data_IF_843689699113
#
_entry.id   IF_843689699113
#
_cell.length_a   1.000
_cell.length_b   1.000
_cell.length_c   1.000
_cell.angle_alpha   90.00
_cell.angle_beta   90.00
_cell.angle_gamma   90.00
#
_symmetry.space_group_name_H-M   'P 1'
#
loop_
_entity.id
_entity.type
_entity.pdbx_description
1 polymer ?
#
# COMPACT_ATOMS: atom_id res chain seq x y z
N UNK A 1 -36.59 21.80 -51.91
CA UNK A 1 -37.70 21.91 -50.84
C UNK A 1 -37.58 22.47 -49.28
N UNK A 2 -37.91 23.49 -48.96
CA UNK A 2 -37.45 23.44 -47.48
C UNK A 2 -35.74 23.59 -46.59
N UNK A 3 -34.70 24.72 -46.43
CA UNK A 3 -34.97 26.03 -45.95
C UNK A 3 -35.24 26.08 -43.85
N UNK A 4 -34.05 26.33 -43.52
CA UNK A 4 -34.06 26.96 -42.17
C UNK A 4 -32.71 27.51 -42.18
N UNK A 5 -32.46 28.55 -42.04
CA UNK A 5 -32.90 29.52 -41.39
C UNK A 5 -32.28 30.10 -39.72
N UNK A 6 -31.24 30.86 -39.94
CA UNK A 6 -30.54 31.50 -38.53
C UNK A 6 -31.47 32.24 -37.46
N UNK A 7 -31.13 32.19 -36.50
CA UNK A 7 -32.13 32.58 -35.63
C UNK A 7 -31.22 33.45 -34.74
N UNK A 8 -30.35 34.31 -34.60
CA UNK A 8 -29.91 35.10 -33.60
C UNK A 8 -31.24 36.10 -32.52
N UNK A 9 -31.63 35.94 -31.70
CA UNK A 9 -31.83 37.47 -30.60
C UNK A 9 -32.15 36.70 -29.51
N UNK A 10 -31.46 37.52 -28.47
CA UNK A 10 -31.48 38.31 -27.18
C UNK A 10 -31.83 37.64 -26.15
N UNK A 11 -30.78 37.14 -24.95
CA UNK A 11 -31.34 37.02 -23.26
C UNK A 11 -30.83 38.37 -22.54
N UNK A 12 -32.39 38.48 -22.27
CA UNK A 12 -32.51 39.99 -21.38
C UNK A 12 -31.56 39.54 -20.35
N UNK A 13 -31.16 40.72 -18.97
CA UNK A 13 -30.74 40.86 -18.26
C UNK A 13 -32.10 40.30 -17.09
N UNK A 14 -32.29 39.73 -16.54
CA UNK A 14 -33.34 40.04 -15.19
C UNK A 14 -32.40 39.94 -13.56
N UNK A 15 -32.04 41.48 -12.99
CA UNK A 15 -31.83 41.63 -11.83
C UNK A 15 -32.77 41.28 -10.97
N UNK A 16 -32.64 40.27 -10.20
CA UNK A 16 -33.70 39.59 -9.24
C UNK A 16 -32.45 39.98 -7.73
N UNK A 17 -32.93 41.08 -6.93
CA UNK A 17 -32.32 41.37 -5.99
C UNK A 17 -32.68 40.84 -4.96
N UNK A 18 -32.38 39.66 -4.21
CA UNK A 18 -32.70 38.92 -3.27
C UNK A 18 -32.42 39.67 -1.65
N UNK A 19 -33.40 40.15 -0.87
CA UNK A 19 -33.06 40.91 0.19
C UNK A 19 -32.47 40.03 1.44
N UNK A 20 -31.34 40.40 1.43
CA UNK A 20 -30.89 39.62 3.04
C UNK A 20 -31.79 40.68 4.51
N UNK A 21 -32.46 39.71 5.85
CA UNK A 21 -32.83 40.05 6.57
C UNK A 21 -31.59 40.43 7.78
N UNK A 22 -31.99 41.82 7.96
CA UNK A 22 -31.30 42.72 9.29
C UNK A 22 -30.54 42.14 10.00
N UNK A 23 -29.34 42.64 10.59
CA UNK A 23 -29.56 42.11 11.77
C UNK A 23 -30.48 42.53 12.99
N UNK A 24 -30.96 41.69 13.87
CA UNK A 24 -31.58 42.28 15.11
C UNK A 24 -30.62 42.26 16.46
N UNK A 25 -29.62 43.46 16.65
CA UNK A 25 -28.94 43.61 17.92
C UNK A 25 -30.17 43.06 19.16
N UNK A 26 -29.93 42.30 20.15
CA UNK A 26 -30.73 42.46 21.23
C UNK A 26 -30.49 41.27 21.88
N UNK A 27 -28.99 41.10 22.75
CA UNK A 27 -28.84 39.76 23.75
C UNK A 27 -27.37 40.52 25.21
N UNK A 28 -28.42 41.00 25.62
CA UNK A 28 -27.58 41.92 27.25
C UNK A 28 -26.73 40.46 27.29
N UNK A 29 -25.47 40.83 27.59
CA UNK A 29 -24.42 39.69 28.10
C UNK A 29 -24.38 40.15 29.44
N UNK A 30 -24.95 38.77 30.41
CA UNK A 30 -24.78 38.63 31.67
C UNK A 30 -23.49 38.01 31.22
N UNK A 31 -23.00 38.64 32.37
CA UNK A 31 -21.53 37.73 32.69
C UNK A 31 -21.32 36.40 33.41
N UNK A 32 -20.64 35.48 32.50
CA UNK A 32 -20.30 33.96 32.74
C UNK A 32 -19.13 34.44 33.82
N UNK A 33 -19.91 33.49 35.13
CA UNK A 33 -18.97 33.08 35.65
C UNK A 33 -17.41 32.37 35.43
N UNK A 34 -16.47 33.10 35.73
CA UNK A 34 -14.85 31.58 35.67
C UNK A 34 -15.07 29.99 36.14
N UNK A 35 -15.36 29.05 34.95
CA UNK A 35 -15.35 27.88 35.59
C UNK A 35 -14.74 27.60 37.06
N UNK A 36 -15.38 26.73 37.91
CA UNK A 36 -14.61 25.77 39.01
C UNK A 36 -13.39 25.61 38.59
N UNK A 37 -12.32 26.31 39.54
CA UNK A 37 -10.83 25.32 39.03
C UNK A 37 -10.29 24.46 40.18
N UNK A 38 -10.90 23.38 39.58
CA UNK A 38 -10.36 22.08 40.22
C UNK A 38 -11.36 20.71 39.60
N UNK A 39 -11.16 20.42 38.33
CA UNK A 39 -11.34 19.01 38.02
C UNK A 39 -10.29 18.76 37.56
N UNK A 40 -9.32 18.55 38.72
CA UNK A 40 -8.29 17.35 38.42
C UNK A 40 -8.88 16.19 38.25
N UNK A 41 -8.74 15.79 36.68
CA UNK A 41 -8.76 14.24 36.62
C UNK A 41 -8.16 13.13 37.48
N UNK A 42 -7.90 12.40 38.43
CA UNK A 42 -6.98 11.61 38.69
C UNK A 42 -5.69 11.47 37.91
N UNK A 43 -4.75 11.26 38.46
CA UNK A 43 -3.64 10.93 37.81
C UNK A 43 -3.86 9.45 36.93
N UNK A 44 -3.30 9.66 35.45
CA UNK A 44 -3.91 8.20 35.09
C UNK A 44 -2.44 8.17 35.45
N UNK A 45 -2.12 7.28 36.32
CA UNK A 45 -1.17 6.65 37.03
C UNK A 45 -0.86 5.76 36.12
N UNK A 46 0.44 5.97 35.46
CA UNK A 46 1.05 5.64 33.84
C UNK A 46 1.33 4.16 34.69
N UNK A 47 0.32 3.26 34.77
CA UNK A 47 0.77 1.54 35.06
C UNK A 47 1.80 1.28 33.77
N UNK A 48 2.79 1.08 34.28
CA UNK A 48 4.15 1.03 33.37
C UNK A 48 3.43 -0.64 32.36
N UNK A 49 3.34 -0.15 31.09
CA UNK A 49 3.08 -1.41 29.94
C UNK A 49 4.39 -2.65 30.14
N UNK A 50 3.75 -3.83 30.63
CA UNK A 50 5.31 -4.85 31.12
C UNK A 50 5.86 -4.06 30.00
N UNK A 51 7.20 -4.07 30.59
CA UNK A 51 8.33 -3.81 29.03
C UNK A 51 8.75 -5.16 28.52
N UNK A 52 7.73 -5.73 27.84
CA UNK A 52 8.55 -7.30 26.78
C UNK A 52 8.88 -6.83 25.68
N UNK A 53 10.10 -7.10 25.01
CA UNK A 53 10.04 -7.03 23.52
C UNK A 53 8.57 -6.16 22.95
N UNK A 54 9.08 -5.57 22.20
CA UNK A 54 7.36 -5.28 21.47
C UNK A 54 7.73 -6.29 20.57
N UNK A 55 6.26 -6.87 19.56
CA UNK A 55 6.34 -8.09 19.01
C UNK A 55 6.59 -7.60 17.21
N UNK A 56 7.34 -7.98 16.65
CA UNK A 56 8.05 -7.88 15.53
C UNK A 56 7.17 -7.27 14.55
N UNK A 57 7.88 -6.17 13.77
CA UNK A 57 7.20 -5.53 12.47
C UNK A 57 7.74 -6.24 11.80
N UNK A 58 6.15 -6.60 10.69
CA UNK A 58 6.48 -7.33 9.29
C UNK A 58 6.48 -6.59 8.34
N UNK A 59 8.02 -5.83 8.15
CA UNK A 59 8.35 -5.09 7.29
C UNK A 59 9.53 -4.85 6.35
N UNK A 60 10.36 -6.09 6.59
CA UNK A 60 11.92 -6.64 5.69
C UNK A 60 12.57 -5.97 6.50
N UNK A 61 13.04 -5.49 7.69
CA UNK A 61 13.98 -4.68 8.08
C UNK A 61 14.92 -5.66 8.91
N UNK A 62 13.93 -6.41 9.64
CA UNK A 62 14.37 -7.68 10.28
C UNK A 62 15.22 -6.97 11.95
N UNK A 63 15.45 -5.66 11.91
CA UNK A 63 16.00 -5.22 13.85
C UNK A 63 14.95 -5.48 14.73
N UNK A 64 14.18 -6.05 14.52
CA UNK A 64 13.30 -6.50 16.21
C UNK A 64 13.61 -7.89 16.45
N UNK A 65 14.12 -8.93 15.39
CA UNK A 65 14.51 -10.09 15.41
C UNK A 65 15.70 -10.20 16.34
N UNK A 66 16.63 -8.88 16.78
CA UNK A 66 18.19 -9.03 16.89
C UNK A 66 17.84 -9.40 18.64
N UNK A 67 16.84 -10.10 19.15
CA UNK A 67 16.97 -10.23 20.36
C UNK A 67 16.08 -11.90 20.41
N UNK A 68 15.78 -12.57 19.11
CA UNK A 68 15.32 -13.52 19.55
C UNK A 68 15.82 -14.24 19.35
N UNK A 69 16.17 -15.74 19.65
CA UNK A 69 16.89 -16.93 19.70
C UNK A 69 16.28 -17.57 18.52
N UNK A 70 16.84 -18.88 18.21
CA UNK A 70 16.63 -19.45 16.98
C UNK A 70 16.41 -20.56 17.81
N UNK A 71 15.11 -21.01 16.98
CA UNK A 71 14.49 -22.33 17.30
C UNK A 71 15.16 -23.53 16.97
N UNK A 72 15.70 -23.36 15.86
CA UNK A 72 16.87 -24.38 15.16
C UNK A 72 17.63 -23.94 14.48
N UNK A 73 18.81 -24.42 14.45
CA UNK A 73 19.88 -24.12 13.34
C UNK A 73 20.18 -25.03 12.56
N UNK A 74 19.88 -25.50 11.32
CA UNK A 74 19.72 -26.24 10.25
C UNK A 74 21.07 -26.40 9.45
N UNK A 75 21.28 -27.21 8.63
CA UNK A 75 22.75 -28.06 8.52
C UNK A 75 23.12 -27.54 7.07
N UNK A 76 23.50 -26.66 6.73
CA UNK A 76 23.52 -25.41 5.10
C UNK A 76 23.76 -26.78 4.65
N UNK A 77 23.60 -26.59 3.71
CA UNK A 77 23.89 -27.81 2.07
C UNK A 77 23.10 -29.21 2.25
N UNK A 78 22.33 -29.14 2.82
CA UNK A 78 21.64 -30.51 2.87
C UNK A 78 20.19 -30.22 2.04
N UNK A 79 19.68 -29.02 2.04
CA UNK A 79 18.95 -29.13 0.95
C UNK A 79 18.87 -29.74 -0.37
N UNK A 80 17.76 -30.27 -0.92
CA UNK A 80 17.42 -30.87 -2.16
C UNK A 80 16.69 -30.11 -2.89
N UNK A 81 16.24 -29.03 -2.69
CA UNK A 81 15.93 -27.49 -3.95
C UNK A 81 16.85 -26.35 -3.36
N UNK A 82 16.34 -25.26 -4.09
CA UNK A 82 17.22 -24.26 -4.28
C UNK A 82 16.72 -23.23 -3.05
N UNK A 83 16.44 -23.49 -1.89
CA UNK A 83 16.02 -23.40 -0.77
C UNK A 83 16.44 -24.22 0.22
N UNK A 84 17.86 -23.46 1.07
CA UNK A 84 18.71 -24.28 2.09
C UNK A 84 18.87 -23.09 3.13
N UNK A 85 17.81 -23.35 4.06
CA UNK A 85 17.67 -22.91 5.32
C UNK A 85 18.57 -23.03 6.21
N UNK A 86 19.08 -21.85 7.06
CA UNK A 86 20.41 -22.01 7.86
C UNK A 86 19.83 -22.08 9.69
N UNK A 87 18.71 -21.18 9.19
CA UNK A 87 17.77 -21.47 10.51
C UNK A 87 16.45 -20.43 10.96
N UNK A 88 15.51 -21.26 11.69
CA UNK A 88 14.35 -20.55 11.82
C UNK A 88 14.26 -20.60 13.32
N UNK A 89 13.28 -18.87 13.30
CA UNK A 89 13.16 -18.19 14.75
C UNK A 89 11.52 -18.33 14.81
N UNK A 90 10.93 -18.34 16.19
CA UNK A 90 9.91 -18.02 16.35
C UNK A 90 9.19 -16.92 17.64
N UNK A 91 8.54 -16.31 17.46
CA UNK A 91 7.76 -15.80 18.65
C UNK A 91 6.67 -15.22 18.74
N UNK A 92 5.93 -14.83 19.83
CA UNK A 92 4.04 -14.55 19.79
C UNK A 92 3.89 -13.59 20.48
N UNK A 93 2.72 -13.21 20.17
CA UNK A 93 1.81 -12.09 20.99
C UNK A 93 0.35 -12.47 21.09
N UNK A 94 0.33 -12.98 22.72
CA UNK A 94 -1.27 -13.37 22.71
C UNK A 94 -1.41 -14.59 21.61
N UNK A 95 -2.41 -14.69 20.33
CA UNK A 95 -2.38 -16.24 19.76
C UNK A 95 -1.91 -15.54 18.49
N UNK A 96 -1.16 -14.89 18.06
CA UNK A 96 -0.33 -14.69 17.10
C UNK A 96 0.98 -15.10 16.98
N UNK A 97 1.21 -15.99 15.94
CA UNK A 97 2.80 -16.13 15.63
C UNK A 97 3.59 -15.58 14.65
N UNK A 98 4.64 -15.22 14.62
CA UNK A 98 5.34 -14.52 14.17
C UNK A 98 6.72 -15.94 13.85
N UNK A 99 7.23 -15.60 12.31
CA UNK A 99 7.86 -16.88 12.14
C UNK A 99 9.23 -15.80 11.28
N UNK A 100 10.37 -16.06 11.82
CA UNK A 100 11.69 -15.59 10.50
C UNK A 100 12.60 -16.60 10.37
N UNK A 101 12.79 -17.13 8.87
CA UNK A 101 14.04 -17.81 8.58
C UNK A 101 14.89 -17.39 7.95
N UNK A 102 16.17 -17.27 7.68
CA UNK A 102 17.06 -17.57 6.45
C UNK A 102 17.71 -18.61 5.61
N UNK A 103 17.85 -17.98 4.63
CA UNK A 103 18.19 -19.11 3.81
C UNK A 103 19.71 -18.70 2.49
N UNK A 104 20.43 -19.57 2.50
CA UNK A 104 21.47 -19.55 1.71
C UNK A 104 22.06 -18.52 0.77
N UNK A 105 20.77 -18.60 -0.08
CA UNK A 105 20.82 -17.81 -1.76
C UNK A 105 19.72 -16.60 -1.50
N UNK A 106 19.38 -15.94 -2.54
CA UNK A 106 18.86 -14.66 -2.14
C UNK A 106 17.59 -15.40 -3.70
N UNK A 107 16.65 -15.69 -2.96
CA UNK A 107 15.19 -16.57 -3.77
C UNK A 107 14.02 -15.64 -4.00
N UNK A 108 13.14 -16.00 -4.83
CA UNK A 108 11.96 -15.10 -4.38
C UNK A 108 11.02 -16.90 -3.69
N UNK A 109 10.25 -16.01 -2.55
CA UNK A 109 9.70 -16.99 -1.72
C UNK A 109 8.55 -17.92 -2.38
N UNK A 110 7.90 -16.76 -3.72
CA UNK A 110 6.21 -17.05 -3.89
C UNK A 110 6.64 -17.19 -5.13
N UNK A 111 7.43 -17.14 -5.69
CA UNK A 111 8.08 -16.74 -7.57
C UNK A 111 9.43 -17.39 -7.90
N UNK A 112 9.58 -18.13 -8.76
CA UNK A 112 10.96 -18.67 -9.80
C UNK A 112 10.67 -19.88 -10.57
N UNK A 113 11.91 -20.02 -10.72
CA UNK A 113 12.08 -21.26 -11.39
C UNK A 113 11.14 -22.55 -10.66
N UNK A 114 10.72 -23.51 -11.69
CA UNK A 114 10.06 -24.50 -11.32
C UNK A 114 11.18 -25.46 -10.38
N UNK A 115 12.10 -25.46 -10.91
CA UNK A 115 12.97 -26.38 -10.56
C UNK A 115 13.97 -25.95 -8.69
N UNK A 116 13.79 -24.37 -8.90
CA UNK A 116 13.77 -24.28 -7.40
C UNK A 116 13.30 -24.79 -5.95
N UNK A 117 12.11 -25.59 -6.68
CA UNK A 117 11.18 -26.44 -5.86
C UNK A 117 10.13 -25.05 -4.75
N UNK A 118 9.86 -25.62 -3.70
CA UNK A 118 8.86 -25.34 -3.02
C UNK A 118 9.12 -25.02 -1.45
N UNK A 119 8.91 -24.02 -0.61
CA UNK A 119 9.20 -24.30 0.64
C UNK A 119 7.61 -24.47 1.38
N UNK A 120 7.80 -25.19 2.34
CA UNK A 120 6.26 -24.90 3.62
C UNK A 120 6.50 -24.78 5.15
N UNK A 121 5.91 -23.99 5.50
CA UNK A 121 6.23 -23.56 6.86
C UNK A 121 4.53 -24.65 7.46
N UNK A 122 4.88 -25.86 8.34
CA UNK A 122 3.79 -26.52 8.60
C UNK A 122 3.80 -26.05 10.22
N UNK A 123 2.73 -26.14 10.89
CA UNK A 123 2.17 -25.55 12.13
C UNK A 123 1.47 -27.34 12.90
N UNK A 124 2.15 -28.13 13.57
CA UNK A 124 0.84 -28.92 14.11
C UNK A 124 0.48 -28.27 15.62
N UNK A 125 -1.04 -27.57 15.17
CA UNK A 125 -1.54 -27.62 16.36
C UNK A 125 -1.82 -28.18 17.65
N UNK A 126 -2.22 -27.83 18.50
CA UNK A 126 -2.56 -28.59 19.79
C UNK A 126 -3.40 -29.45 20.01
N UNK A 127 -4.53 -29.48 19.06
CA UNK A 127 -5.76 -30.99 18.69
C UNK A 127 -4.59 -31.72 17.79
N UNK A 128 -4.17 -31.65 17.40
CA UNK A 128 -3.07 -32.65 16.48
C UNK A 128 -3.27 -32.23 14.48
N UNK A 129 -4.30 -31.31 14.34
CA UNK A 129 -4.22 -30.69 12.80
C UNK A 129 -2.95 -30.40 12.53
N UNK A 130 -2.82 -30.38 10.93
CA UNK A 130 -1.29 -29.70 10.35
C UNK A 130 -2.28 -28.35 9.51
N UNK A 131 -1.75 -27.12 9.96
CA UNK A 131 -1.90 -25.79 8.91
C UNK A 131 -0.63 -25.90 7.97
N UNK A 132 -0.99 -26.04 6.89
CA UNK A 132 0.32 -25.58 5.77
C UNK A 132 0.09 -24.84 5.43
N UNK A 133 1.62 -23.83 5.10
CA UNK A 133 1.21 -23.36 4.08
C UNK A 133 2.68 -23.09 3.13
N UNK A 134 2.54 -23.24 2.04
CA UNK A 134 2.93 -23.55 0.66
C UNK A 134 3.00 -22.33 0.35
N UNK A 135 4.56 -22.10 0.17
CA UNK A 135 4.59 -20.59 -0.27
C UNK A 135 4.54 -20.20 -1.88
N UNK A 136 4.86 -21.23 -2.40
CA UNK A 136 4.92 -21.33 -4.24
C UNK A 136 3.43 -21.12 -4.78
N UNK A 137 3.10 -21.79 -3.85
CA UNK A 137 1.14 -22.04 -4.12
C UNK A 137 0.57 -21.14 -3.54
N UNK A 138 1.27 -19.91 -2.73
CA UNK A 138 0.20 -18.97 -2.11
C UNK A 138 -1.14 -19.75 -1.20
N UNK A 139 -0.92 -20.41 -0.67
CA UNK A 139 -2.23 -21.26 0.03
C UNK A 139 -1.89 -21.98 1.65
N UNK A 140 -2.94 -21.69 2.47
CA UNK A 140 -2.78 -21.75 3.65
C UNK A 140 -3.89 -23.56 3.53
N UNK A 141 -3.40 -24.43 3.92
CA UNK A 141 -4.28 -25.68 3.92
C UNK A 141 -4.01 -25.86 5.50
N UNK A 142 -5.63 -26.51 5.92
CA UNK A 142 -5.71 -27.58 7.19
C UNK A 142 -5.98 -28.13 7.23
N UNK A 143 -5.62 -29.83 8.08
CA UNK A 143 -5.97 -30.96 8.05
C UNK A 143 -7.76 -31.20 8.26
N UNK A 144 -8.20 -31.71 7.31
CA UNK A 144 -9.55 -31.40 6.80
C UNK A 144 -10.59 -30.70 6.88
N UNK A 145 -10.25 -29.54 6.99
CA UNK A 145 -10.77 -28.20 6.23
C UNK A 145 -10.41 -27.67 4.80
N UNK A 146 -9.36 -27.85 4.47
CA UNK A 146 -9.46 -27.57 2.99
C UNK A 146 -8.01 -25.85 2.97
N UNK A 147 -8.46 -25.14 2.02
CA UNK A 147 -7.99 -24.10 1.87
C UNK A 147 -8.89 -23.27 2.23
N UNK A 148 -7.90 -21.97 3.13
CA UNK A 148 -8.13 -21.22 4.07
C UNK A 148 -7.40 -19.80 3.24
N UNK A 149 -8.44 -18.79 3.38
CA UNK A 149 -7.58 -17.50 3.21
C UNK A 149 -6.44 -17.17 4.18
N UNK A 150 -5.96 -16.21 3.83
CA UNK A 150 -4.93 -15.66 4.67
C UNK A 150 -5.18 -14.82 5.17
N UNK A 151 -6.53 -14.07 4.94
CA UNK A 151 -6.96 -13.02 5.72
C UNK A 151 -7.53 -13.74 6.81
N UNK A 152 -8.52 -14.83 6.57
CA UNK A 152 -8.75 -15.44 7.79
C UNK A 152 -7.82 -15.68 9.50
N UNK A 153 -7.09 -15.71 8.65
CA UNK A 153 -5.64 -15.93 9.60
C UNK A 153 -4.65 -14.49 9.86
N UNK A 154 -4.88 -13.77 9.46
CA UNK A 154 -4.15 -12.18 9.69
C UNK A 154 -2.48 -12.58 9.01
N UNK A 155 -2.26 -13.37 7.92
CA UNK A 155 -1.14 -13.87 7.26
C UNK A 155 -0.55 -12.55 6.80
N UNK A 156 0.45 -12.42 6.84
CA UNK A 156 1.79 -11.42 6.50
C UNK A 156 3.02 -12.13 6.54
N UNK A 157 3.97 -11.60 5.31
CA UNK A 157 5.30 -12.19 5.05
C UNK A 157 5.84 -11.07 3.89
N UNK A 158 7.32 -10.79 4.50
CA UNK A 158 7.96 -9.61 4.01
C UNK A 158 9.53 -10.56 4.04
N UNK A 159 10.03 -10.11 2.30
CA UNK A 159 9.75 -9.21 1.84
C UNK A 159 9.13 -10.12 1.12
N UNK A 160 8.41 -9.38 -0.56
CA UNK A 160 7.79 -9.99 -1.11
C UNK A 160 8.59 -10.10 -2.27
N UNK A 161 9.62 -9.52 -2.53
CA UNK A 161 10.35 -9.61 -3.26
C UNK A 161 12.03 -10.61 -3.36
N UNK A 162 12.77 -10.92 -3.79
CA UNK A 162 13.71 -11.91 -3.60
C UNK A 162 14.76 -11.37 -2.32
N UNK A 163 14.78 -12.40 -1.44
CA UNK A 163 15.34 -12.32 0.02
C UNK A 163 16.48 -13.33 0.36
N UNK A 164 16.62 -13.12 1.11
CA UNK A 164 17.68 -14.46 1.90
C UNK A 164 17.37 -14.69 3.41
N UNK A 165 16.60 -13.72 4.01
CA UNK A 165 15.96 -13.41 5.20
C UNK A 165 14.17 -13.43 4.78
N UNK A 166 13.58 -13.94 5.60
CA UNK A 166 12.16 -13.79 5.56
C UNK A 166 11.57 -14.25 6.90
N UNK A 167 10.61 -12.98 6.84
CA UNK A 167 9.40 -12.93 8.21
C UNK A 167 8.38 -12.84 8.15
N UNK A 168 7.40 -13.94 8.81
CA UNK A 168 5.64 -13.74 8.67
C UNK A 168 5.06 -13.54 9.94
N UNK A 169 3.73 -13.26 9.83
CA UNK A 169 2.47 -13.59 11.06
C UNK A 169 1.50 -14.26 10.64
N UNK A 170 1.19 -15.39 11.58
CA UNK A 170 -0.10 -15.74 11.30
C UNK A 170 -1.12 -15.81 12.89
N UNK A 171 -2.07 -15.34 12.79
CA UNK A 171 -3.09 -15.57 13.69
C UNK A 171 -3.56 -16.96 13.91
N UNK A 172 -3.38 -17.51 15.10
CA UNK A 172 -4.14 -18.60 15.36
C UNK A 172 -4.88 -18.87 16.39
N UNK A 173 -5.63 -17.67 16.75
CA UNK A 173 -7.00 -17.45 17.45
C UNK A 173 -8.21 -18.36 16.99
N UNK A 174 -8.41 -18.70 15.80
CA UNK A 174 -9.40 -19.55 14.97
C UNK A 174 -9.32 -20.49 15.30
N UNK A 175 -8.12 -20.78 15.33
CA UNK A 175 -7.95 -22.92 16.32
C UNK A 175 -8.17 -22.70 17.90
N UNK A 176 -8.24 -21.98 18.84
CA UNK A 176 -8.50 -22.30 20.05
C UNK A 176 -6.91 -22.09 20.63
N UNK A 177 -5.69 -21.69 19.64
CA UNK A 177 -3.89 -21.83 20.76
C UNK A 177 -4.11 -20.12 21.23
N UNK A 178 -3.87 -20.42 22.38
CA UNK A 178 -3.80 -19.69 23.71
C UNK A 178 -2.63 -19.24 24.61
N UNK A 179 -2.22 -18.42 25.68
CA UNK A 179 -1.18 -18.60 26.24
C UNK A 179 -0.93 -19.84 26.69
N UNK A 180 0.39 -20.45 27.19
CA UNK A 180 0.90 -21.95 27.21
C UNK A 180 0.93 -22.71 26.33
N UNK A 181 0.07 -22.90 25.59
CA UNK A 181 -0.16 -23.69 24.35
C UNK A 181 1.36 -23.92 24.00
N UNK A 182 1.30 -24.98 23.28
CA UNK A 182 2.74 -25.36 22.37
C UNK A 182 2.25 -26.25 20.97
N UNK A 183 2.70 -25.33 19.49
CA UNK A 183 2.52 -25.87 18.31
C UNK A 183 4.03 -26.43 18.03
N UNK A 184 3.71 -26.95 17.00
CA UNK A 184 4.98 -27.58 16.34
C UNK A 184 5.48 -27.21 14.92
N UNK A 185 6.98 -26.68 14.87
CA UNK A 185 7.00 -25.60 13.62
C UNK A 185 8.05 -26.42 13.04
N UNK A 186 8.00 -26.69 11.50
CA UNK A 186 8.45 -27.16 10.81
C UNK A 186 8.53 -26.77 8.81
N UNK A 187 9.84 -26.76 8.53
CA UNK A 187 10.08 -26.15 7.06
C UNK A 187 10.23 -27.66 6.27
N UNK A 188 9.23 -27.26 5.15
CA UNK A 188 9.75 -28.82 4.02
C UNK A 188 9.54 -28.59 2.42
N UNK A 189 9.95 -29.51 1.92
CA UNK A 189 9.59 -29.20 0.48
C UNK A 189 11.26 -28.90 -0.35
N UNK A 190 11.54 -28.34 -0.57
CA UNK A 190 13.25 -27.79 -0.86
C UNK A 190 14.23 -28.30 0.07
N UNK A 191 13.80 -27.99 1.27
CA UNK A 191 14.38 -27.94 2.44
C UNK A 191 13.41 -29.02 3.77
N UNK A 192 14.46 -29.51 4.36
CA UNK A 192 13.38 -30.49 6.03
C UNK A 192 14.03 -30.03 7.24
N UNK A 193 13.48 -28.96 7.84
CA UNK A 193 14.07 -28.58 8.55
C UNK A 193 12.41 -29.35 10.03
N UNK A 194 13.07 -30.04 10.73
CA UNK A 194 12.56 -31.05 11.37
C UNK A 194 11.64 -30.54 12.69
N UNK A 195 10.32 -31.09 12.74
CA UNK A 195 9.57 -30.66 13.97
C UNK A 195 10.21 -30.18 15.25
N UNK A 196 9.81 -28.77 15.48
CA UNK A 196 10.66 -28.11 16.98
C UNK A 196 8.92 -27.40 17.47
N UNK A 197 8.79 -27.73 18.95
CA UNK A 197 8.45 -27.37 19.95
C UNK A 197 7.94 -25.58 19.77
N UNK A 198 7.52 -25.37 20.09
CA UNK A 198 6.94 -23.94 20.33
C UNK A 198 6.14 -23.19 21.37
N UNK A 199 6.14 -22.87 22.28
CA UNK A 199 5.24 -22.38 23.41
C UNK A 199 5.12 -21.19 22.85
N UNK A 200 3.60 -20.30 23.23
CA UNK A 200 3.15 -19.46 23.02
C UNK A 200 3.22 -18.65 24.71
N UNK A 201 3.68 -17.09 24.48
CA UNK A 201 3.77 -16.54 25.51
C UNK A 201 2.29 -15.65 25.94
N UNK A 202 2.49 -15.34 27.47
CA UNK A 202 1.34 -14.64 27.68
C UNK A 202 1.53 -13.19 27.46
N UNK A 203 1.04 -12.47 26.51
CA UNK A 203 1.46 -10.96 26.46
C UNK A 203 -0.02 -10.73 25.91
N UNK A 204 -1.30 -9.44 26.78
CA UNK A 204 -2.14 -9.35 26.06
C UNK A 204 -2.08 -8.00 25.17
N UNK A 205 -2.12 -8.24 23.65
CA UNK A 205 -2.05 -6.94 22.72
C UNK A 205 -2.55 -6.07 22.93
N UNK A 206 -2.32 -4.56 23.22
CA UNK A 206 -3.23 -3.33 23.23
C UNK A 206 -4.47 -3.82 21.89
N UNK A 207 -5.35 -3.56 21.99
CA UNK A 207 -6.26 -3.35 21.18
C UNK A 207 -5.63 -2.47 19.77
N UNK A 208 -6.08 -2.62 18.46
CA UNK A 208 -5.42 -2.05 17.21
C UNK A 208 -5.81 -1.18 17.64
N UNK A 209 -5.17 0.02 17.44
CA UNK A 209 -5.30 1.44 17.11
C UNK A 209 -7.07 1.65 16.30
N UNK A 210 -7.80 2.21 16.74
CA UNK A 210 -8.64 2.29 15.36
C UNK A 210 -8.92 2.97 14.00
N UNK A 211 -8.73 2.11 13.12
CA UNK A 211 -8.69 2.52 11.61
C UNK A 211 -9.32 4.21 11.38
N UNK A 212 -8.51 5.54 11.47
CA UNK A 212 -8.41 6.66 11.13
C UNK A 212 -8.33 7.26 9.56
N UNK A 213 -9.11 7.28 9.02
CA UNK A 213 -9.01 7.66 7.49
C UNK A 213 -9.07 9.29 7.39
N UNK A 214 -9.50 10.11 9.03
CA UNK A 214 -9.31 11.78 8.86
C UNK A 214 -8.17 12.04 8.78
N UNK A 215 -7.65 13.12 8.04
CA UNK A 215 -6.62 14.01 7.66
C UNK A 215 -5.66 14.31 9.02
N UNK A 216 -4.60 13.51 9.35
CA UNK A 216 -3.90 14.13 10.77
C UNK A 216 -3.94 16.04 10.83
N UNK A 217 -4.47 16.56 11.55
CA UNK A 217 -3.76 18.03 11.83
C UNK A 217 -2.31 18.71 10.96
N UNK A 218 -2.44 19.27 10.40
CA UNK A 218 -1.21 19.78 9.60
C UNK A 218 -0.72 18.72 8.90
N UNK A 219 -1.54 18.14 8.10
CA UNK A 219 -1.61 17.30 7.03
C UNK A 219 -2.34 18.47 5.72
N UNK A 220 -0.61 18.85 5.00
CA UNK A 220 -1.22 20.05 3.86
C UNK A 220 -1.57 19.52 2.29
N UNK A 221 -1.03 17.83 2.47
CA UNK A 221 -1.28 17.50 0.96
C UNK A 221 -1.60 15.93 1.22
N UNK A 222 -2.49 15.20 0.53
CA UNK A 222 -2.69 14.08 0.74
C UNK A 222 -2.81 12.96 -0.71
N UNK A 223 -1.53 12.32 -0.88
CA UNK A 223 -2.16 11.61 -2.33
C UNK A 223 -2.53 9.82 -1.81
N UNK A 224 -3.24 9.65 -2.94
CA UNK A 224 -3.54 7.90 -2.87
C UNK A 224 -2.88 7.35 -4.52
N UNK A 225 -2.30 6.35 -3.89
CA UNK A 225 -2.26 5.63 -4.94
C UNK A 225 -2.90 4.07 -4.84
N UNK A 226 -3.72 3.71 -7.01
CA UNK A 226 -4.46 2.85 -6.12
C UNK A 226 -4.66 2.07 -7.77
N UNK A 227 -4.53 0.90 -7.46
CA UNK A 227 -4.68 0.13 -8.73
C UNK A 227 -5.77 -0.44 -8.68
N UNK A 228 -6.73 0.01 -10.15
CA UNK A 228 -8.10 -0.32 -9.64
C UNK A 228 -8.74 -1.42 -10.26
N UNK A 229 -7.89 -2.23 -10.36
CA UNK A 229 -8.01 -3.80 -11.20
C UNK A 229 -8.99 -3.79 -12.81
N UNK A 230 -8.09 -3.10 -13.91
CA UNK A 230 -8.87 -3.45 -15.43
C UNK A 230 -10.25 -2.06 -15.60
N UNK A 231 -9.48 -0.86 -15.03
CA UNK A 231 -10.36 0.18 -15.16
C UNK A 231 -11.42 0.38 -14.28
N UNK A 232 -11.29 -0.20 -12.73
CA UNK A 232 -12.66 -0.57 -12.32
C UNK A 232 -13.50 0.59 -11.19
N UNK A 233 -12.24 1.96 -11.56
CA UNK A 233 -13.59 3.33 -11.10
C UNK A 233 -14.33 3.24 -11.97
N UNK A 234 -14.58 2.88 -13.25
CA UNK A 234 -15.44 2.96 -14.49
C UNK A 234 -16.50 1.89 -14.21
N UNK A 235 -16.49 1.13 -13.62
CA UNK A 235 -17.20 -0.05 -13.66
C UNK A 235 -18.63 -0.02 -12.79
N UNK A 236 -19.51 -0.42 -13.26
CA UNK A 236 -21.11 -0.08 -12.93
C UNK A 236 -21.39 -0.68 -11.44
N UNK A 237 -20.92 -1.74 -11.58
CA UNK A 237 -20.76 -3.12 -10.69
C UNK A 237 -20.06 -2.78 -9.61
N UNK A 238 -19.03 -2.15 -9.92
CA UNK A 238 -17.94 -2.13 -8.48
C UNK A 238 -18.22 -0.37 -8.08
N UNK A 239 -19.10 0.40 -8.37
CA UNK A 239 -19.30 1.70 -8.30
C UNK A 239 -19.20 1.74 -6.90
N UNK A 240 -20.32 1.50 -6.42
CA UNK A 240 -20.54 1.64 -4.55
C UNK A 240 -19.24 1.50 -3.37
N UNK A 241 -18.87 0.14 -4.23
CA UNK A 241 -16.79 0.01 -3.20
C UNK A 241 -15.83 1.37 -3.77
N UNK A 242 -15.74 1.44 -4.80
CA UNK A 242 -15.11 2.74 -5.41
C UNK A 242 -15.45 4.07 -5.09
N UNK A 243 -16.99 4.09 -4.78
CA UNK A 243 -16.74 5.48 -4.18
C UNK A 243 -16.87 5.43 -2.29
N UNK A 244 -16.71 4.26 -1.99
CA UNK A 244 -16.70 4.09 -0.64
C UNK A 244 -14.87 4.38 -0.03
N UNK A 245 -14.08 3.96 -1.38
CA UNK A 245 -12.77 3.96 -1.25
C UNK A 245 -12.41 5.58 -1.29
N UNK A 246 -12.81 5.96 -2.50
CA UNK A 246 -12.44 7.40 -3.08
C UNK A 246 -13.19 8.44 -1.62
N UNK A 247 -13.88 8.19 -0.76
CA UNK A 247 -14.21 9.13 0.04
C UNK A 247 -13.40 8.76 1.18
N UNK A 248 -13.49 7.54 1.44
CA UNK A 248 -12.07 7.22 2.56
C UNK A 248 -11.47 7.94 2.42
N UNK A 249 -10.38 7.47 1.10
CA UNK A 249 -9.40 8.05 1.12
C UNK A 249 -9.02 10.09 1.05
N UNK A 250 -9.99 10.71 0.87
CA UNK A 250 -10.09 12.05 0.46
C UNK A 250 -8.85 12.61 0.39
N UNK A 251 -8.36 12.32 -0.93
CA UNK A 251 -7.04 13.20 -1.38
C UNK A 251 -7.19 13.80 -2.43
N UNK A 252 -5.72 14.59 -1.97
CA UNK A 252 -5.88 16.26 -3.19
C UNK A 252 -5.32 15.40 -4.61
N UNK A 253 -4.38 14.26 -4.60
CA UNK A 253 -4.26 13.78 -5.87
C UNK A 253 -4.57 12.29 -5.62
N UNK A 254 -5.29 11.58 -7.06
CA UNK A 254 -4.65 10.16 -7.01
C UNK A 254 -4.19 9.60 -8.02
N UNK A 255 -3.09 8.79 -8.30
CA UNK A 255 -2.62 8.35 -8.24
C UNK A 255 -3.33 6.36 -9.01
N UNK A 256 -3.55 6.62 -10.11
CA UNK A 256 -4.37 5.28 -10.45
C UNK A 256 -3.46 4.56 -11.41
N UNK A 257 -3.85 2.78 -11.09
CA UNK A 257 -3.02 2.04 -12.32
C UNK A 257 -4.48 1.24 -12.85
N UNK A 258 -3.90 0.20 -13.90
CA UNK A 258 -5.10 -0.68 -14.74
C UNK A 258 -5.79 0.48 -15.34
N UNK A 259 -5.41 1.41 -15.28
CA UNK A 259 -6.62 1.74 -16.60
C UNK A 259 -6.75 1.67 -17.68
N UNK A 260 -6.06 0.66 -18.54
CA UNK A 260 -6.38 0.38 -19.91
C UNK A 260 -6.37 1.25 -20.49
N UNK A 261 -6.93 0.99 -21.99
CA UNK A 261 -7.81 2.31 -22.58
C UNK A 261 -8.73 3.15 -22.27
N UNK A 262 -8.96 3.29 -20.67
CA UNK A 262 -10.17 4.37 -20.96
C UNK A 262 -10.23 5.75 -20.83
N UNK A 263 -10.53 6.69 -21.43
CA UNK A 263 -10.61 7.68 -21.57
C UNK A 263 -10.86 8.47 -19.88
N UNK A 264 -10.58 10.02 -20.14
CA UNK A 264 -10.24 11.23 -19.14
C UNK A 264 -12.05 11.28 -18.98
N UNK A 265 -12.88 11.66 -19.88
CA UNK A 265 -14.17 11.47 -19.31
C UNK A 265 -15.23 10.87 -18.50
N UNK A 266 -15.00 9.32 -18.89
CA UNK A 266 -15.63 8.37 -17.81
C UNK A 266 -14.85 8.33 -16.31
N UNK A 267 -13.58 8.63 -16.22
CA UNK A 267 -12.69 9.38 -15.08
C UNK A 267 -13.37 9.75 -14.12
N UNK A 268 -13.23 10.99 -14.99
CA UNK A 268 -13.99 12.32 -14.08
C UNK A 268 -15.49 12.32 -13.81
N UNK A 269 -16.33 11.83 -14.63
CA UNK A 269 -17.31 11.40 -14.14
C UNK A 269 -17.83 10.50 -12.91
N UNK A 270 -16.89 9.83 -12.66
CA UNK A 270 -16.87 8.70 -11.87
C UNK A 270 -16.15 9.41 -10.23
N UNK A 271 -15.37 9.95 -10.46
CA UNK A 271 -14.79 11.17 -9.43
C UNK A 271 -16.00 12.18 -8.75
N UNK A 272 -16.71 12.61 -9.76
CA UNK A 272 -17.64 13.57 -9.67
C UNK A 272 -18.80 12.98 -9.01
N UNK A 273 -19.34 11.55 -9.08
CA UNK A 273 -20.41 10.46 -8.56
C UNK A 273 -19.81 10.89 -7.20
N UNK A 274 -18.41 10.28 -6.81
CA UNK A 274 -18.21 9.94 -5.41
C UNK A 274 -17.58 10.89 -4.40
N UNK A 275 -17.26 12.11 -4.99
CA UNK A 275 -16.71 13.13 -4.49
C UNK A 275 -16.89 14.38 -5.01
N UNK A 276 -18.52 14.84 -5.18
CA UNK A 276 -18.91 15.90 -6.12
C UNK A 276 -18.07 17.29 -5.13
N UNK A 277 -17.51 18.18 -5.86
CA UNK A 277 -16.69 19.54 -5.34
C UNK A 277 -18.04 20.24 -4.63
N UNK A 278 -17.82 20.60 -3.56
CA UNK A 278 -18.22 21.55 -3.05
C UNK A 278 -18.32 23.23 -3.68
N UNK A 279 -17.48 23.91 -4.47
CA UNK A 279 -17.64 24.80 -4.84
C UNK A 279 -17.67 24.76 -6.92
N UNK A 280 -17.91 23.49 -6.91
CA UNK A 280 -18.42 23.39 -8.67
C UNK A 280 -17.16 23.20 -8.97
N UNK A 281 -16.03 22.80 -8.56
CA UNK A 281 -14.78 22.57 -9.62
C UNK A 281 -14.53 21.21 -10.37
N UNK A 282 -14.21 21.61 -11.55
CA UNK A 282 -14.27 19.94 -12.22
C UNK A 282 -13.14 19.36 -12.29
N UNK A 283 -12.99 17.80 -11.56
CA UNK A 283 -11.51 16.76 -11.45
C UNK A 283 -11.18 16.94 -13.00
N UNK A 284 -9.58 17.54 -12.82
CA UNK A 284 -8.42 17.56 -13.75
C UNK A 284 -8.11 15.82 -13.55
N UNK A 285 -8.08 15.32 -14.99
CA UNK A 285 -7.78 13.86 -15.44
C UNK A 285 -6.71 13.83 -16.59
N UNK A 286 -5.11 13.65 -15.78
CA UNK A 286 -4.30 13.32 -16.90
C UNK A 286 -3.72 11.66 -17.15
N UNK A 287 -4.46 11.49 -18.14
CA UNK A 287 -4.46 9.92 -18.14
C UNK A 287 -3.53 9.55 -19.87
N UNK A 288 -2.70 8.19 -19.31
CA UNK A 288 -1.79 7.50 -20.62
C UNK A 288 -2.49 5.89 -20.71
N UNK A 289 -2.51 5.32 -21.94
CA UNK A 289 -2.72 3.57 -22.17
C UNK A 289 -3.79 4.30 -23.20
N UNK A 290 -3.95 5.27 -23.93
CA UNK A 290 -4.99 5.03 -24.77
C UNK A 290 -4.68 3.86 -26.15
N UNK A 291 -5.41 3.08 -26.32
CA UNK A 291 -4.90 1.47 -27.17
C UNK A 291 -4.22 0.78 -26.53
N UNK A 292 -3.79 0.71 -25.32
CA UNK A 292 -3.06 -0.35 -24.39
C UNK A 292 -4.13 -0.97 -23.10
N UNK A 293 -3.57 -2.37 -23.16
CA UNK A 293 -4.18 -2.95 -22.38
C UNK A 293 -3.25 -2.34 -20.72
N UNK A 294 -2.43 -1.40 -20.61
CA UNK A 294 -1.95 -0.78 -19.66
C UNK A 294 -2.15 0.14 -19.31
N UNK A 295 -2.50 1.07 -18.57
CA UNK A 295 -3.03 2.20 -18.69
C UNK A 295 -2.17 3.13 -17.00
N UNK A 296 -2.43 4.20 -16.87
CA UNK A 296 -2.09 4.81 -15.58
C UNK A 296 -2.39 6.54 -15.75
N UNK A 297 -3.08 6.99 -14.58
CA UNK A 297 -3.76 8.25 -14.33
C UNK A 297 -3.51 9.31 -13.33
N UNK A 298 -3.51 10.20 -13.46
CA UNK A 298 -3.05 11.43 -12.56
C UNK A 298 -4.54 12.01 -12.74
N UNK A 299 -5.40 12.11 -11.34
CA UNK A 299 -6.25 12.74 -10.97
C UNK A 299 -6.35 13.65 -9.66
N UNK A 300 -6.87 15.10 -9.73
CA UNK A 300 -6.61 16.31 -8.66
C UNK A 300 -7.93 16.99 -9.10
N UNK A 301 -8.51 17.86 -8.09
CA UNK A 301 -8.78 18.98 -8.49
C UNK A 301 -8.27 19.93 -8.75
N UNK A 302 -6.46 20.04 -8.90
CA UNK A 302 -5.86 21.06 -9.60
C UNK A 302 -5.38 21.07 -10.65
N UNK A 303 -5.22 22.08 -11.38
CA UNK A 303 -4.86 21.94 -13.16
C UNK A 303 -3.11 21.32 -12.64
N UNK A 304 -3.32 19.97 -13.90
CA UNK A 304 -2.14 19.43 -14.02
C UNK A 304 -1.44 19.70 -15.16
N UNK A 305 -0.18 19.63 -15.13
CA UNK A 305 1.15 20.05 -16.53
C UNK A 305 1.44 19.04 -16.94
N UNK A 306 1.30 18.35 -18.12
CA UNK A 306 1.77 16.81 -18.06
C UNK A 306 3.14 16.72 -18.18
N UNK A 307 3.62 15.75 -17.69
CA UNK A 307 5.31 15.71 -18.17
C UNK A 307 5.29 14.13 -18.75
N UNK A 308 5.99 14.30 -20.30
CA UNK A 308 6.32 13.43 -21.10
C UNK A 308 6.73 11.89 -20.52
N UNK A 309 6.53 10.86 -20.62
CA UNK A 309 6.66 9.52 -20.21
C UNK A 309 7.02 8.90 -21.50
N UNK A 310 8.36 7.94 -21.13
CA UNK A 310 8.55 6.92 -23.02
C UNK A 310 7.18 6.24 -22.95
N UNK A 311 6.67 5.88 -21.96
CA UNK A 311 6.00 4.47 -22.32
C UNK A 311 4.44 4.90 -21.22
N UNK A 312 3.14 4.13 -21.77
CA UNK A 312 1.70 3.48 -20.71
C UNK A 312 1.60 3.47 -19.07
N UNK A 313 3.08 2.78 -18.81
CA UNK A 313 3.41 2.36 -17.59
C UNK A 313 4.10 3.54 -16.38
N UNK A 314 4.20 4.45 -17.49
CA UNK A 314 4.56 5.40 -16.26
C UNK A 314 3.52 6.69 -16.59
N UNK A 315 2.78 7.76 -16.24
CA UNK A 315 2.61 8.85 -16.23
C UNK A 315 2.82 9.58 -15.19
N UNK A 316 3.15 11.14 -15.56
CA UNK A 316 3.27 12.42 -14.82
C UNK A 316 3.36 13.62 -15.06
N UNK A 317 2.97 14.57 -14.07
CA UNK A 317 2.25 15.92 -13.93
C UNK A 317 3.11 16.63 -12.92
N UNK A 318 2.75 17.72 -13.24
CA UNK A 318 3.28 18.80 -12.32
C UNK A 318 1.69 19.71 -11.68
N UNK A 319 1.14 19.35 -10.75
CA UNK A 319 -0.06 19.67 -9.92
C UNK A 319 0.14 20.64 -8.96
N UNK A 320 -0.70 21.45 -9.34
CA UNK A 320 -0.85 22.92 -8.77
C UNK A 320 -1.50 23.54 -7.74
N UNK A 321 -1.27 22.90 -6.78
CA UNK A 321 -2.00 23.21 -5.35
C UNK A 321 -2.03 24.71 -4.67
N UNK A 322 -3.27 25.13 -4.46
CA UNK A 322 -3.02 26.59 -4.04
C UNK A 322 -2.49 26.55 -2.38
N UNK A 323 -2.66 25.70 -1.80
CA UNK A 323 -2.22 25.68 -0.12
C UNK A 323 -0.85 25.20 -0.01
N UNK A 324 -0.26 24.23 -1.04
CA UNK A 324 0.91 23.54 -0.73
C UNK A 324 2.12 23.76 -1.81
N UNK A 325 2.12 24.75 -2.77
CA UNK A 325 2.53 25.11 -3.88
C UNK A 325 2.57 23.77 -5.13
N UNK A 326 3.09 23.65 -6.24
CA UNK A 326 3.47 23.05 -7.52
C UNK A 326 4.06 21.60 -6.60
N UNK A 327 3.67 20.59 -6.97
CA UNK A 327 4.36 19.41 -6.81
C UNK A 327 4.27 18.31 -8.07
N UNK A 328 5.39 18.05 -8.44
CA UNK A 328 5.26 16.91 -9.57
C UNK A 328 5.04 15.49 -9.00
N UNK A 329 4.07 14.88 -9.80
CA UNK A 329 3.68 13.60 -9.60
C UNK A 329 4.14 12.58 -10.29
N UNK A 330 3.91 11.21 -10.02
CA UNK A 330 4.26 10.37 -10.92
C UNK A 330 3.30 8.70 -10.53
N UNK A 331 2.34 8.57 -11.53
CA UNK A 331 1.46 7.26 -11.20
C UNK A 331 2.23 5.70 -12.09
N UNK A 332 2.92 4.96 -11.47
CA UNK A 332 3.91 4.15 -12.10
C UNK A 332 3.47 2.44 -11.85
N UNK A 333 3.05 1.96 -13.32
CA UNK A 333 2.43 0.20 -13.38
C UNK A 333 3.30 -0.66 -13.90
N UNK A 334 4.69 -0.79 -12.89
CA UNK A 334 5.70 -1.46 -13.95
C UNK A 334 5.62 -3.02 -13.82
N UNK A 335 6.67 -3.54 -14.50
CA UNK A 335 6.11 -5.06 -15.26
C UNK A 335 5.96 -6.24 -13.91
N UNK A 336 4.68 -6.31 -14.09
CA UNK A 336 4.20 -7.69 -13.33
C UNK A 336 5.03 -8.71 -13.90
N UNK A 337 4.77 -9.85 -12.52
CA UNK A 337 5.07 -10.58 -12.41
C UNK A 337 7.05 -11.51 -12.75
N UNK A 338 6.84 -12.97 -12.66
CA UNK A 338 8.65 -13.26 -12.58
C UNK A 338 8.85 -12.88 -11.15
N UNK A 339 10.35 -13.20 -11.72
CA UNK A 339 11.05 -13.60 -10.46
C UNK A 339 12.46 -12.72 -10.65
N UNK A 340 13.65 -12.52 -9.39
CA UNK A 340 14.94 -12.71 -10.03
C UNK A 340 15.54 -12.91 -10.81
N UNK A 341 16.15 -11.85 -11.64
CA UNK A 341 16.64 -12.77 -13.24
C UNK A 341 15.78 -13.19 -14.16
N UNK A 342 14.50 -12.91 -14.06
CA UNK A 342 13.68 -13.62 -15.19
C UNK A 342 13.66 -11.97 -16.28
N UNK A 343 12.70 -11.96 -17.65
CA UNK A 343 12.70 -11.05 -18.56
C UNK A 343 12.00 -9.68 -17.54
N UNK A 344 10.95 -10.25 -17.09
CA UNK A 344 9.92 -9.41 -16.41
C UNK A 344 10.79 -8.20 -15.19
N UNK A 345 11.43 -9.08 -14.80
CA UNK A 345 12.50 -8.28 -13.82
C UNK A 345 13.33 -7.31 -14.28
N UNK A 346 13.66 -7.84 -15.18
CA UNK A 346 14.68 -7.06 -16.41
C UNK A 346 14.35 -5.76 -17.08
N UNK A 347 13.04 -5.87 -17.58
CA UNK A 347 11.94 -5.18 -18.05
C UNK A 347 11.53 -4.18 -17.09
N UNK A 348 11.19 -4.65 -15.54
CA UNK A 348 10.96 -3.87 -14.42
C UNK A 348 11.82 -2.68 -14.03
N UNK A 349 13.26 -3.19 -14.30
CA UNK A 349 14.56 -2.40 -14.03
C UNK A 349 14.78 -1.24 -14.99
N UNK A 350 14.62 -1.88 -16.10
CA UNK A 350 14.53 -0.59 -17.05
C UNK A 350 13.71 0.51 -17.21
N UNK A 351 11.77 0.09 -16.74
CA UNK A 351 11.34 0.78 -16.58
C UNK A 351 11.63 1.92 -15.70
N UNK A 352 12.12 1.34 -14.18
CA UNK A 352 12.63 2.15 -13.57
C UNK A 352 13.67 3.25 -13.30
N UNK A 353 14.20 2.69 -14.39
CA UNK A 353 15.65 3.78 -14.74
C UNK A 353 14.95 4.52 -16.38
N UNK A 354 13.82 4.17 -16.91
CA UNK A 354 13.21 5.42 -17.56
C UNK A 354 12.39 6.03 -15.95
N UNK A 355 11.92 6.18 -15.36
CA UNK A 355 11.23 7.13 -14.43
C UNK A 355 12.09 7.75 -14.02
N UNK A 356 13.69 7.22 -13.57
CA UNK A 356 14.52 8.19 -12.53
C UNK A 356 15.03 9.46 -14.21
N UNK A 357 15.16 8.64 -15.20
CA UNK A 357 15.54 9.79 -16.65
C UNK A 357 14.72 10.66 -16.82
N UNK A 358 13.10 10.40 -16.53
CA UNK A 358 12.60 11.31 -16.98
C UNK A 358 12.54 12.92 -15.62
N UNK A 359 12.53 12.12 -14.65
CA UNK A 359 13.12 12.81 -12.97
C UNK A 359 14.03 13.88 -13.05
N UNK A 360 15.10 13.29 -13.69
CA UNK A 360 16.73 14.24 -14.19
C UNK A 360 16.42 15.31 -15.26
N UNK A 361 15.71 14.81 -16.01
CA UNK A 361 15.19 15.50 -16.99
C UNK A 361 14.26 17.24 -16.70
N UNK A 362 13.33 16.63 -15.85
CA UNK A 362 12.79 17.49 -15.00
C UNK A 362 13.75 19.00 -14.43
N UNK A 363 14.57 17.74 -13.37
CA UNK A 363 15.23 18.70 -12.90
C UNK A 363 16.32 19.29 -13.06
N UNK A 364 17.12 18.81 -14.12
CA UNK A 364 17.98 19.53 -15.29
C UNK A 364 17.12 20.56 -16.10
N UNK A 365 15.92 21.07 -16.15
CA UNK A 365 14.86 21.54 -17.03
C UNK A 365 14.96 21.88 -18.47
N UNK A 366 15.25 20.51 -18.35
CA UNK A 366 15.58 19.87 -20.13
C UNK A 366 14.00 19.10 -20.67
N UNK A 367 13.19 18.56 -19.60
CA UNK A 367 12.05 17.95 -19.99
C UNK A 367 11.17 18.59 -20.84
N UNK A 368 11.16 20.06 -20.89
CA UNK A 368 10.05 20.84 -22.03
C UNK A 368 10.38 22.21 -21.43
N UNK A 369 10.02 23.29 -22.13
CA UNK A 369 10.16 24.70 -21.78
C UNK A 369 9.22 24.96 -21.01
N UNK A 370 7.79 24.32 -20.79
CA UNK A 370 6.74 24.86 -20.37
C UNK A 370 6.83 24.19 -18.48
N UNK A 371 7.89 23.50 -18.97
CA UNK A 371 8.43 22.67 -17.36
C UNK A 371 9.12 23.39 -16.31
N UNK A 372 10.45 24.35 -16.83
CA UNK A 372 11.48 24.86 -16.41
C UNK A 372 10.94 25.65 -15.24
N UNK A 373 9.71 26.05 -14.78
CA UNK A 373 9.27 27.05 -13.27
C UNK A 373 9.44 26.07 -12.70
N UNK A 374 9.27 24.33 -12.81
CA UNK A 374 9.20 23.98 -12.02
C UNK A 374 10.01 22.44 -11.67
N UNK A 375 11.69 23.22 -12.46
CA UNK A 375 12.49 22.23 -12.34
C UNK A 375 13.01 21.64 -10.77
N UNK A 376 12.24 22.25 -9.80
CA UNK A 376 12.90 22.82 -8.13
C UNK A 376 11.98 21.81 -7.44
N UNK A 377 10.70 22.20 -7.84
CA UNK A 377 9.47 21.31 -7.08
C UNK A 377 9.56 19.81 -6.32
N UNK A 378 9.03 19.94 -5.26
CA UNK A 378 8.74 18.23 -4.59
C UNK A 378 8.48 16.99 -5.54
N UNK A 379 9.11 15.95 -5.73
CA UNK A 379 8.68 15.13 -6.69
C UNK A 379 8.02 14.17 -5.75
N UNK A 380 6.67 13.16 -6.04
CA UNK A 380 6.13 12.23 -5.76
C UNK A 380 5.89 11.17 -6.47
N UNK A 381 6.46 9.66 -6.02
CA UNK A 381 6.07 8.86 -7.08
C UNK A 381 5.85 7.46 -5.93
N UNK A 382 4.72 7.37 -6.82
CA UNK A 382 3.93 6.01 -5.89
C UNK A 382 3.23 5.54 -6.97
N UNK A 383 2.76 3.78 -7.14
CA UNK A 383 2.01 3.08 -8.33
C UNK A 383 2.31 1.94 -7.62
N UNK A 384 1.89 0.76 -8.49
CA UNK A 384 2.50 -1.02 -8.52
C UNK A 384 3.69 -0.68 -9.12
N UNK A 385 4.70 -0.98 -8.54
CA UNK A 385 5.85 -1.14 -8.58
C UNK A 385 5.84 -2.91 -8.93
N UNK A 386 4.94 -3.16 -8.45
CA UNK A 386 5.30 -5.03 -8.84
C UNK A 386 6.79 -5.23 -8.33
N UNK A 387 6.87 -4.53 -7.22
CA UNK A 387 8.12 -5.31 -6.31
C UNK A 387 8.06 -6.69 -5.86
N UNK A 388 8.42 -7.66 -7.00
CA UNK A 388 8.51 -9.01 -6.83
C UNK A 388 9.36 -9.80 -7.14
N UNK A 389 10.31 -9.21 -7.56
CA UNK A 389 11.94 -9.59 -8.07
C UNK A 389 13.05 -9.35 -7.35
N UNK A 390 13.90 -8.73 -8.37
CA UNK A 390 15.10 -8.32 -7.98
C UNK A 390 15.09 -6.84 -6.37
N UNK A 391 15.90 -7.30 -5.47
CA UNK A 391 16.02 -5.65 -4.56
C UNK A 391 16.67 -4.44 -5.11
N UNK A 392 17.10 -4.87 -6.52
CA UNK A 392 17.53 -3.68 -7.45
C UNK A 392 16.78 -2.49 -7.37
N UNK A 393 15.38 -2.76 -7.88
CA UNK A 393 14.66 -2.15 -8.53
C UNK A 393 14.53 -0.62 -7.51
N UNK A 394 14.57 -0.80 -6.03
CA UNK A 394 14.77 0.23 -5.39
C UNK A 394 16.16 0.81 -5.24
N UNK A 395 17.11 0.59 -5.50
CA UNK A 395 18.33 0.82 -5.65
C UNK A 395 18.27 2.14 -6.88
N UNK A 396 17.53 1.39 -8.07
CA UNK A 396 17.93 2.05 -9.02
C UNK A 396 16.96 3.65 -9.03
N UNK A 397 16.58 3.54 -8.16
CA UNK A 397 15.52 4.79 -7.98
C UNK A 397 15.95 5.63 -6.78
N UNK A 398 16.26 5.12 -5.56
CA UNK A 398 17.07 5.43 -3.91
C UNK A 398 18.80 6.35 -4.58
N UNK A 399 19.14 5.37 -6.07
CA UNK A 399 20.66 6.29 -6.56
C UNK A 399 20.62 7.76 -6.54
N UNK A 400 21.98 8.12 -5.35
CA UNK A 400 21.78 9.54 -5.55
C UNK A 400 22.04 10.35 -6.78
N UNK A 401 22.63 9.60 -8.02
CA UNK A 401 22.82 10.07 -8.99
C UNK A 401 21.61 10.20 -10.08
N UNK A 402 20.60 9.15 -9.78
CA UNK A 402 19.71 8.66 -10.35
C UNK A 402 17.77 9.55 -9.98
N UNK A 403 17.80 9.62 -8.41
CA UNK A 403 16.76 10.87 -8.18
C UNK A 403 16.79 11.48 -6.87
N UNK A 404 17.56 10.48 -6.05
CA UNK A 404 17.95 11.19 -4.57
C UNK A 404 16.45 11.16 -3.95
N UNK A 405 15.08 9.80 -4.59
CA UNK A 405 13.91 9.59 -3.68
C UNK A 405 13.92 8.96 -2.70
N UNK A 406 13.76 9.41 -1.98
CA UNK A 406 13.67 8.69 -0.02
C UNK A 406 12.21 8.10 -0.07
N UNK A 407 12.47 6.70 0.16
CA UNK A 407 11.17 5.90 0.64
C UNK A 407 10.77 6.05 1.84
N UNK A 408 9.37 6.91 1.57
CA UNK A 408 8.94 6.72 3.08
C UNK A 408 8.37 5.39 3.48
N UNK A 409 8.72 5.32 5.26
CA UNK A 409 7.94 3.95 5.48
C UNK A 409 6.65 4.09 5.64
N UNK A 410 6.15 2.89 5.41
CA UNK A 410 5.26 2.59 5.64
C UNK A 410 4.48 2.78 6.93
N UNK A 411 3.81 3.59 7.57
CA UNK A 411 3.16 4.15 9.03
C UNK A 411 1.98 3.13 9.36
N UNK A 412 1.50 2.05 8.75
CA UNK A 412 0.39 1.30 9.05
C UNK A 412 0.60 0.41 8.29
N UNK A 413 1.14 -0.76 9.04
CA UNK A 413 1.88 -2.35 8.63
C UNK A 413 1.11 -3.36 9.79
N UNK A 414 0.35 -2.47 10.58
CA UNK A 414 -0.20 -3.72 11.76
C UNK A 414 -1.16 -4.10 12.15
N UNK A 415 -2.28 -4.03 10.88
CA UNK A 415 -3.96 -4.07 10.65
C UNK A 415 -3.57 -5.07 9.30
N UNK A 416 -5.22 -5.45 9.36
CA UNK A 416 -5.15 -6.39 7.94
C UNK A 416 -5.58 -5.57 6.59
N UNK A 417 -4.53 -4.37 6.85
CA UNK A 417 -4.61 -3.73 5.74
C UNK A 417 -3.69 -3.63 4.80
N UNK A 418 -2.65 -4.48 5.42
CA UNK A 418 -1.55 -4.59 4.57
C UNK A 418 -1.34 -6.49 4.44
N UNK A 419 -1.64 -6.73 3.12
CA UNK A 419 -1.73 -8.38 2.57
C UNK A 419 -1.03 -8.86 1.40
N UNK A 420 0.08 -9.97 1.16
CA UNK A 420 0.66 -9.95 0.23
C UNK A 420 -0.03 -11.04 -0.50
N UNK A 421 -1.29 -11.60 -0.41
CA UNK A 421 -2.02 -12.93 -1.62
C UNK A 421 -3.24 -12.38 -1.43
N UNK A 422 -3.57 -12.57 -2.51
CA UNK A 422 -5.14 -12.29 -2.69
C UNK A 422 -5.32 -13.57 -3.29
N UNK A 423 -5.84 -14.57 -2.12
CA UNK A 423 -6.87 -15.99 -3.53
C UNK A 423 -8.20 -15.39 -3.91
N UNK A 424 -8.28 -15.51 -5.18
CA UNK A 424 -9.10 -15.84 -5.77
C UNK A 424 -10.51 -16.56 -5.64
#
# INVERSE_FOLDING_TARGET
>A
MRRAAATMVTAALALGALSLPACRSDWQATPLRPPPSSCTAPPCDDIPLPSGPAAPVIDGSFHDWSQSTSLVLDRTGDATGAFDVTDLHATSRGAQLFVHFHTTSVLNLSSGPIDDGTLKLNVKLPDGRLLSLDFRARAITVTNEGTLSGYALGYVVSPTHAGNAFELKLDLSPYGVGPGDTVWLSLQGSDEVAPQPFTFEFERPPPPPPLNTRRPSGSNLRVASFNTLHAGITDITRRDAMQRLLSAANADIYLLQEMGSTAAAPVRAAFAAAAAPQDGASWHVLIAGAGSIVGNAVVSRSHIIPIATPTPRLIGGVVLLPKVGPVAVFSVHLKCCGYIGSDEDNKRLQQAAQLAHVINKLRAGTAAEALLPYADVPVVVAGDFNDVGSPQLRQVLQAPDATMLQRLPLLHLTSTDVFTWYQR
#
